data_IF_235721776520
#
_entry.id   IF_235721776520
#
_cell.length_a   1.000
_cell.length_b   1.000
_cell.length_c   1.000
_cell.angle_alpha   90.00
_cell.angle_beta   90.00
_cell.angle_gamma   90.00
#
_symmetry.space_group_name_H-M   'P 1'
#
loop_
_entity.id
_entity.type
_entity.pdbx_description
1 polymer ?
#
# COMPACT_ATOMS: atom_id res chain seq x y z
N UNK A 1 -54.16 36.80 16.49
CA UNK A 1 -53.82 36.97 15.49
C UNK A 1 -52.73 37.64 14.97
N UNK A 2 -51.95 38.47 15.48
CA UNK A 2 -50.18 38.97 15.41
C UNK A 2 -49.42 37.51 15.82
N UNK A 3 -49.86 36.90 16.53
CA UNK A 3 -48.64 36.27 16.93
C UNK A 3 -48.96 34.72 16.55
N UNK A 4 -49.77 34.46 15.97
CA UNK A 4 -49.99 33.81 15.05
C UNK A 4 -48.84 33.83 13.72
N UNK A 5 -49.06 35.11 13.02
CA UNK A 5 -48.71 35.42 11.90
C UNK A 5 -46.63 35.17 12.08
N UNK A 6 -46.75 35.88 13.34
CA UNK A 6 -45.41 35.82 13.62
C UNK A 6 -44.44 34.33 13.57
N UNK A 7 -45.57 33.13 14.34
CA UNK A 7 -44.82 32.00 14.43
C UNK A 7 -44.64 31.37 12.86
N UNK A 8 -45.67 31.31 12.02
CA UNK A 8 -46.12 31.11 10.58
C UNK A 8 -44.66 32.09 9.81
N UNK A 9 -44.07 32.86 9.72
CA UNK A 9 -43.15 33.66 9.53
C UNK A 9 -41.64 33.36 9.95
N UNK A 10 -41.33 32.76 11.43
CA UNK A 10 -40.36 32.20 11.70
C UNK A 10 -40.21 30.99 11.35
N UNK A 11 -41.18 29.94 11.18
CA UNK A 11 -41.01 28.77 10.60
C UNK A 11 -41.17 28.76 9.44
N UNK A 12 -41.14 29.48 8.53
CA UNK A 12 -40.62 29.43 7.16
C UNK A 12 -39.58 30.16 6.75
N UNK A 13 -38.97 30.93 7.65
CA UNK A 13 -37.22 31.55 7.34
C UNK A 13 -36.42 30.23 8.00
N UNK A 14 -37.14 29.23 8.97
CA UNK A 14 -36.18 28.78 9.54
C UNK A 14 -36.05 27.11 8.45
N UNK A 15 -36.85 26.75 7.44
CA UNK A 15 -37.23 25.51 6.34
C UNK A 15 -36.67 26.32 5.22
N UNK A 16 -36.18 27.71 5.16
CA UNK A 16 -35.20 27.91 3.92
C UNK A 16 -33.87 27.91 4.15
N UNK A 17 -33.26 27.87 5.58
CA UNK A 17 -32.18 27.17 5.83
C UNK A 17 -31.33 25.79 5.80
N UNK A 18 -31.92 25.25 5.23
CA UNK A 18 -31.44 24.14 4.82
C UNK A 18 -31.87 23.56 3.58
N UNK A 19 -31.48 24.32 1.88
CA UNK A 19 -31.41 24.10 1.20
C UNK A 19 -29.67 24.33 0.92
N UNK A 20 -28.99 23.09 1.35
CA UNK A 20 -27.42 23.07 1.02
C UNK A 20 -26.97 23.70 -0.66
N UNK A 21 -26.40 25.16 -0.07
CA UNK A 21 -26.05 25.82 -1.22
C UNK A 21 -25.00 24.71 -2.19
N UNK A 22 -25.65 24.66 -3.28
CA UNK A 22 -24.44 23.68 -4.41
C UNK A 22 -23.47 24.44 -4.29
N UNK A 23 -21.72 23.93 -4.41
CA UNK A 23 -21.33 24.20 -4.53
C UNK A 23 -20.74 24.58 -5.85
N UNK A 24 -19.97 25.09 -6.24
CA UNK A 24 -19.34 24.78 -7.77
C UNK A 24 -19.08 23.74 -8.21
N UNK A 25 -17.83 22.82 -6.94
CA UNK A 25 -17.63 21.78 -7.38
C UNK A 25 -18.54 20.68 -8.02
N UNK A 26 -19.78 20.59 -6.50
CA UNK A 26 -20.87 19.37 -6.59
C UNK A 26 -21.67 19.69 -8.14
N UNK A 27 -21.80 20.87 -8.43
CA UNK A 27 -22.33 21.05 -9.90
C UNK A 27 -21.18 20.64 -11.09
N UNK A 28 -20.24 20.52 -10.67
CA UNK A 28 -18.89 19.84 -11.27
C UNK A 28 -18.58 18.20 -11.69
N UNK A 29 -19.07 18.19 -10.09
CA UNK A 29 -18.75 16.63 -9.77
C UNK A 29 -20.04 16.19 -10.51
N UNK A 30 -21.38 16.41 -10.79
CA UNK A 30 -22.51 15.86 -11.41
C UNK A 30 -22.39 15.58 -12.54
N UNK A 31 -21.53 16.61 -13.30
CA UNK A 31 -21.66 16.55 -15.06
C UNK A 31 -20.49 15.41 -15.13
N UNK A 32 -19.35 14.97 -14.02
CA UNK A 32 -18.97 14.20 -14.90
C UNK A 32 -19.44 12.63 -14.47
N UNK A 33 -19.22 12.30 -16.15
CA UNK A 33 -19.50 10.67 -16.52
C UNK A 33 -19.16 9.75 -15.38
N UNK A 34 -20.22 8.80 -14.99
CA UNK A 34 -19.82 7.67 -14.35
C UNK A 34 -19.27 7.69 -12.76
N UNK A 35 -19.32 9.07 -12.18
CA UNK A 35 -19.13 9.01 -10.67
C UNK A 35 -20.81 9.21 -10.01
N UNK A 36 -20.26 8.83 -8.83
CA UNK A 36 -21.37 9.13 -7.50
C UNK A 36 -20.68 9.77 -6.67
N UNK A 37 -21.21 10.89 -6.00
CA UNK A 37 -19.87 11.13 -4.98
C UNK A 37 -21.33 11.31 -3.85
N UNK A 38 -20.65 11.08 -2.79
CA UNK A 38 -21.38 11.59 -1.41
C UNK A 38 -20.37 12.96 -0.62
N UNK A 39 -20.63 14.16 -0.02
CA UNK A 39 -20.10 14.92 0.91
C UNK A 39 -20.24 14.23 1.87
N UNK A 40 -18.56 14.20 2.21
CA UNK A 40 -18.44 13.49 3.99
C UNK A 40 -17.84 14.38 4.59
N UNK A 41 -17.42 14.35 5.75
CA UNK A 41 -17.00 14.84 6.63
C UNK A 41 -15.59 16.11 6.25
N UNK A 42 -15.28 17.08 5.60
CA UNK A 42 -14.09 17.79 5.25
C UNK A 42 -12.64 17.83 6.44
N UNK A 43 -11.89 17.39 5.47
CA UNK A 43 -10.78 16.77 5.84
C UNK A 43 -10.29 18.52 5.98
N UNK A 44 -9.50 18.32 7.44
CA UNK A 44 -8.73 19.67 7.70
C UNK A 44 -7.62 19.98 6.59
N UNK A 45 -7.76 21.87 6.84
CA UNK A 45 -6.79 21.86 5.71
C UNK A 45 -7.43 22.18 4.20
N UNK A 46 -8.72 21.58 4.17
CA UNK A 46 -9.25 21.40 2.50
C UNK A 46 -10.93 22.09 2.69
N UNK A 47 -11.32 22.73 1.44
CA UNK A 47 -12.46 23.00 1.20
C UNK A 47 -13.78 22.40 1.15
N UNK A 48 -13.62 20.82 0.26
CA UNK A 48 -14.31 20.21 0.85
C UNK A 48 -14.25 18.97 0.70
N UNK A 49 -14.43 17.92 0.76
CA UNK A 49 -13.94 15.93 0.85
C UNK A 49 -15.52 15.33 0.50
N UNK A 50 -14.77 14.66 -0.33
CA UNK A 50 -16.14 13.62 -0.90
C UNK A 50 -15.88 12.27 -0.72
N UNK A 51 -16.41 11.38 -0.51
CA UNK A 51 -16.48 9.76 -1.11
C UNK A 51 -17.23 9.65 -2.70
N UNK A 52 -16.21 8.98 -2.98
CA UNK A 52 -16.42 8.88 -5.12
C UNK A 52 -16.36 7.39 -5.16
N UNK A 53 -17.64 6.94 -5.96
CA UNK A 53 -18.02 5.70 -6.61
C UNK A 53 -18.01 5.82 -8.20
N UNK A 54 -16.70 5.62 -9.05
CA UNK A 54 -16.43 5.70 -9.93
C UNK A 54 -16.69 4.30 -10.88
N UNK A 55 -17.80 4.30 -11.92
CA UNK A 55 -17.63 3.38 -12.64
C UNK A 55 -16.75 3.04 -13.82
N UNK A 56 -15.82 1.51 -12.94
CA UNK A 56 -14.91 1.14 -14.23
C UNK A 56 -15.42 -0.03 -15.11
N UNK A 57 -14.85 -0.53 -16.24
CA UNK A 57 -15.12 -1.40 -16.82
C UNK A 57 -14.13 -2.95 -15.82
N UNK A 58 -14.63 -3.96 -16.00
CA UNK A 58 -13.98 -5.36 -15.39
C UNK A 58 -12.21 -5.21 -16.16
N UNK A 59 -13.15 -5.19 -18.03
CA UNK A 59 -11.58 -4.57 -18.75
C UNK A 59 -12.06 -3.72 -19.65
N UNK A 60 -10.38 -3.35 -19.17
CA UNK A 60 -11.09 -2.06 -19.91
C UNK A 60 -10.54 -1.86 -21.83
N UNK A 61 -10.10 -3.47 -22.25
CA UNK A 61 -10.19 -3.95 -23.54
C UNK A 61 -11.71 -4.07 -24.20
N UNK A 62 -12.19 -4.66 -23.10
CA UNK A 62 -14.05 -5.45 -23.41
C UNK A 62 -15.05 -4.41 -22.62
N UNK A 63 -15.36 -3.74 -22.79
CA UNK A 63 -16.38 -3.23 -22.26
C UNK A 63 -18.20 -4.30 -22.05
N UNK A 64 -17.92 -5.13 -22.64
CA UNK A 64 -18.98 -5.89 -22.32
C UNK A 64 -18.90 -7.06 -21.76
N UNK A 65 -17.59 -7.42 -20.81
CA UNK A 65 -16.92 -8.22 -19.81
C UNK A 65 -18.28 -7.06 -18.16
N UNK A 66 -18.44 -6.58 -19.05
CA UNK A 66 -19.33 -5.99 -17.15
C UNK A 66 -18.41 -4.59 -16.97
N UNK A 67 -19.22 -4.11 -15.14
CA UNK A 67 -18.57 -3.27 -14.67
C UNK A 67 -18.48 -3.27 -13.22
N UNK A 68 -17.88 -2.26 -12.81
CA UNK A 68 -17.65 -2.23 -11.55
C UNK A 68 -17.67 -0.72 -10.64
N UNK A 69 -17.73 -0.46 -9.25
CA UNK A 69 -18.05 0.41 -9.04
C UNK A 69 -16.32 0.70 -7.86
N UNK A 70 -15.32 1.68 -8.16
CA UNK A 70 -14.33 2.12 -7.82
C UNK A 70 -14.70 3.14 -6.52
N UNK A 71 -14.17 2.66 -5.53
CA UNK A 71 -13.80 3.60 -4.55
C UNK A 71 -13.19 4.28 -4.22
N UNK A 72 -13.22 6.12 -4.42
CA UNK A 72 -11.74 6.81 -3.96
C UNK A 72 -12.55 7.92 -3.25
N UNK A 73 -11.70 8.98 -2.83
CA UNK A 73 -11.87 10.09 -1.97
C UNK A 73 -11.29 11.28 -2.59
N UNK A 74 -12.08 11.99 -2.72
CA UNK A 74 -11.78 13.46 -3.26
C UNK A 74 -11.60 14.50 -2.13
N UNK A 75 -10.18 15.13 -2.04
CA UNK A 75 -9.80 16.28 -0.75
C UNK A 75 -9.84 17.18 -1.64
N UNK A 76 -10.56 18.34 -1.89
CA UNK A 76 -10.36 19.41 -2.65
C UNK A 76 -10.06 20.60 -1.86
N UNK A 77 -8.72 21.09 -2.80
CA UNK A 77 -7.97 22.10 -1.94
C UNK A 77 -8.71 23.63 -2.63
N UNK A 78 -8.80 23.42 -3.61
CA UNK A 78 -8.64 24.73 -4.71
C UNK A 78 -8.50 24.94 -6.07
N UNK A 79 -9.42 24.82 -6.95
CA UNK A 79 -9.19 24.67 -8.77
C UNK A 79 -8.13 24.60 -9.14
N UNK A 80 -7.07 26.03 -9.12
CA UNK A 80 -5.80 26.29 -8.89
C UNK A 80 -4.60 25.62 -8.81
N UNK A 81 -4.58 24.17 -7.80
CA UNK A 81 -4.05 23.88 -7.09
C UNK A 81 -3.30 22.30 -8.23
N UNK A 82 -2.17 22.34 -8.02
CA UNK A 82 -2.05 20.72 -8.11
C UNK A 82 -2.56 19.72 -7.76
N UNK A 83 -3.01 18.41 -8.46
CA UNK A 83 -3.69 17.46 -7.97
C UNK A 83 -3.00 16.17 -7.95
N UNK A 84 -2.89 15.63 -7.07
CA UNK A 84 -1.98 14.35 -6.37
C UNK A 84 -3.41 13.27 -6.35
N UNK A 85 -2.82 12.28 -6.77
CA UNK A 85 -3.24 10.47 -7.14
C UNK A 85 -2.75 9.94 -6.83
N UNK A 86 -3.42 9.58 -5.32
CA UNK A 86 -2.54 8.47 -4.24
C UNK A 86 -3.01 7.17 -4.55
N UNK A 87 -2.56 6.21 -4.89
CA UNK A 87 -2.68 5.06 -5.39
C UNK A 87 -2.21 4.09 -4.00
N UNK A 88 -3.47 3.11 -4.42
CA UNK A 88 -3.47 2.18 -3.03
C UNK A 88 -2.85 0.65 -3.73
N UNK A 89 -2.54 -0.52 -3.08
CA UNK A 89 -1.95 -1.26 -3.39
C UNK A 89 -3.52 -2.55 -2.86
N UNK A 90 -3.95 -2.16 -1.75
CA UNK A 90 -4.93 -2.87 -1.32
C UNK A 90 -6.53 -2.01 -0.63
N UNK A 91 -7.45 -2.34 0.12
CA UNK A 91 -8.28 -1.42 0.54
C UNK A 91 -8.22 -0.38 1.46
N UNK A 92 -8.93 0.52 1.28
CA UNK A 92 -8.91 1.71 1.60
C UNK A 92 -10.63 2.35 2.30
N UNK A 93 -11.37 1.57 3.03
CA UNK A 93 -11.88 2.33 3.94
C UNK A 93 -12.17 3.65 4.85
N UNK A 94 -11.11 4.43 4.56
CA UNK A 94 -11.16 5.79 5.51
C UNK A 94 -10.41 6.48 4.52
N UNK A 95 -10.61 8.02 4.65
CA UNK A 95 -9.71 8.81 3.85
C UNK A 95 -8.24 9.01 4.72
N UNK A 96 -7.21 9.53 4.36
CA UNK A 96 -6.16 9.35 4.55
C UNK A 96 -5.56 10.92 4.20
N UNK A 97 -4.64 11.81 4.13
CA UNK A 97 -3.84 12.35 3.40
C UNK A 97 -2.38 12.29 3.28
N UNK A 98 -2.44 12.16 1.81
CA UNK A 98 -1.09 11.62 1.29
C UNK A 98 0.05 13.01 2.12
N UNK A 99 1.15 12.81 2.73
CA UNK A 99 2.72 13.81 3.10
C UNK A 99 2.74 14.11 1.62
N UNK A 100 3.03 13.95 0.27
CA UNK A 100 3.00 14.66 -0.51
C UNK A 100 2.04 15.94 -0.68
N UNK A 101 0.60 15.15 -0.61
CA UNK A 101 -0.59 16.37 -1.21
C UNK A 101 -0.27 17.99 -0.20
N UNK A 102 -0.16 17.25 1.64
CA UNK A 102 0.23 18.25 2.25
C UNK A 102 1.80 19.50 1.84
N UNK A 103 2.70 18.72 1.47
CA UNK A 103 3.45 19.21 1.27
C UNK A 103 4.14 20.01 -0.01
N UNK A 104 2.95 20.08 -1.17
CA UNK A 104 2.67 20.67 -2.16
C UNK A 104 1.58 21.55 -2.10
N UNK A 105 0.51 20.84 -1.23
CA UNK A 105 -0.72 22.05 -0.93
C UNK A 105 -1.79 21.97 -1.65
N UNK A 106 -1.81 20.82 -2.31
CA UNK A 106 -2.57 20.23 -3.36
C UNK A 106 -3.99 20.00 -3.36
N UNK A 107 -5.23 19.22 -4.43
CA UNK A 107 -5.76 18.70 -3.79
C UNK A 107 -5.03 16.99 -4.28
N UNK A 108 -5.95 16.21 -3.36
CA UNK A 108 -6.21 14.97 -3.66
C UNK A 108 -7.13 13.79 -3.96
N UNK A 109 -6.89 12.60 -4.89
CA UNK A 109 -7.92 11.59 -5.00
C UNK A 109 -6.90 10.62 -4.37
N UNK A 110 -7.31 10.27 -3.61
CA UNK A 110 -6.78 8.73 -2.89
C UNK A 110 -8.09 7.41 -3.39
N UNK A 111 -7.26 6.42 -4.26
CA UNK A 111 -7.82 5.48 -4.81
C UNK A 111 -7.85 3.98 -4.13
N UNK A 112 -8.45 3.53 -3.89
CA UNK A 112 -8.55 2.29 -3.43
C UNK A 112 -8.67 1.39 -4.73
N UNK A 113 -7.44 0.25 -4.18
CA UNK A 113 -7.56 -1.13 -5.38
C UNK A 113 -8.62 -1.75 -6.00
N UNK A 114 -8.87 -1.92 -7.33
CA UNK A 114 -9.38 -2.91 -7.81
C UNK A 114 -9.51 -4.53 -6.74
N UNK A 115 -10.56 -5.12 -6.84
CA UNK A 115 -10.47 -6.26 -5.96
C UNK A 115 -10.18 -6.51 -4.93
N UNK A 116 -10.14 -4.99 -4.07
CA UNK A 116 -10.31 -5.05 -2.69
C UNK A 116 -11.33 -3.85 -2.06
N UNK A 117 -11.74 -4.15 -0.93
CA UNK A 117 -12.77 -3.23 0.54
C UNK A 117 -14.19 -3.22 -0.89
N UNK A 118 -14.50 -1.92 -1.08
CA UNK A 118 -15.51 -2.01 -1.46
C UNK A 118 -15.18 -2.02 -3.41
N UNK A 119 -14.40 -1.65 -4.04
CA UNK A 119 -14.03 -1.58 -5.66
C UNK A 119 -14.43 -3.13 -6.05
N UNK A 120 -14.79 -4.03 -5.61
CA UNK A 120 -14.83 -5.73 -6.19
C UNK A 120 -16.02 -5.81 -7.13
N UNK A 121 -15.97 -6.37 -8.71
CA UNK A 121 -16.85 -6.74 -9.08
C UNK A 121 -17.23 -7.63 -8.69
N UNK A 122 -18.74 -7.76 -9.23
CA UNK A 122 -20.02 -8.87 -8.99
C UNK A 122 -19.19 -10.03 -9.01
N UNK A 123 -18.47 -10.09 -10.45
CA UNK A 123 -18.23 -12.03 -10.76
C UNK A 123 -15.96 -11.56 -10.33
N UNK A 124 -15.71 -12.29 -9.74
CA UNK A 124 -14.39 -12.14 -9.23
C UNK A 124 -13.90 -13.16 -10.05
N UNK A 125 -13.87 -12.84 -11.23
CA UNK A 125 -12.30 -13.48 -12.40
C UNK A 125 -11.63 -12.54 -12.24
N UNK A 126 -10.51 -13.39 -11.76
CA UNK A 126 -9.14 -13.30 -11.58
C UNK A 126 -8.23 -12.61 -12.42
N UNK A 127 -8.57 -13.68 -13.77
CA UNK A 127 -7.83 -13.08 -14.76
C UNK A 127 -7.98 -11.45 -15.26
N UNK A 128 -9.16 -10.69 -14.77
CA UNK A 128 -8.91 -9.23 -14.62
C UNK A 128 -8.64 -8.08 -13.85
N UNK A 129 -7.71 -9.23 -12.58
CA UNK A 129 -7.09 -8.82 -11.83
C UNK A 129 -5.06 -8.63 -12.12
N UNK A 130 -4.88 -7.41 -13.27
CA UNK A 130 -3.73 -7.45 -13.61
C UNK A 130 -3.06 -5.90 -13.42
N UNK A 131 -2.23 -5.97 -13.35
CA UNK A 131 -1.22 -3.77 -12.90
C UNK A 131 -1.73 -3.51 -14.48
N UNK A 132 -2.17 -3.83 -15.67
CA UNK A 132 -2.64 -3.58 -16.87
C UNK A 132 -3.85 -2.56 -16.33
N UNK A 133 -4.52 -3.61 -16.28
CA UNK A 133 -5.77 -3.30 -15.49
C UNK A 133 -6.18 -2.55 -14.42
N UNK A 134 -5.36 -2.85 -13.82
CA UNK A 134 -5.26 -1.56 -12.35
C UNK A 134 -5.05 0.13 -12.99
N UNK A 135 -3.94 -0.14 -13.67
CA UNK A 135 -3.79 1.21 -14.01
C UNK A 135 -4.32 1.52 -15.13
N UNK A 136 -5.25 0.82 -15.96
CA UNK A 136 -6.66 1.59 -16.61
C UNK A 136 -7.29 1.91 -15.79
N UNK A 137 -7.82 1.45 -14.69
CA UNK A 137 -8.60 2.22 -13.81
C UNK A 137 -7.99 3.91 -13.34
N UNK A 138 -6.84 3.79 -13.01
CA UNK A 138 -6.20 5.27 -12.66
C UNK A 138 -6.14 6.53 -13.83
N UNK A 139 -5.83 5.72 -15.23
CA UNK A 139 -6.30 6.43 -16.26
C UNK A 139 -7.17 7.28 -16.66
N UNK A 140 -7.87 6.36 -16.58
CA UNK A 140 -9.69 6.57 -16.74
C UNK A 140 -10.17 7.38 -15.97
N UNK A 141 -9.93 7.31 -14.29
CA UNK A 141 -9.80 8.40 -13.21
C UNK A 141 -9.06 10.03 -13.82
N UNK A 142 -7.94 9.10 -13.97
CA UNK A 142 -7.06 11.01 -14.52
C UNK A 142 -7.40 11.50 -15.31
N UNK A 143 -8.30 10.98 -16.63
CA UNK A 143 -9.24 11.46 -17.64
C UNK A 143 -10.21 12.77 -17.42
N UNK A 144 -11.02 11.76 -16.40
CA UNK A 144 -12.24 12.10 -15.46
C UNK A 144 -12.26 13.09 -15.14
N UNK A 145 -11.51 13.60 -14.18
CA UNK A 145 -10.63 14.47 -12.71
C UNK A 145 -10.48 15.51 -13.65
N UNK A 146 -9.19 15.87 -14.90
CA UNK A 146 -8.93 16.48 -15.96
C UNK A 146 -9.84 17.27 -16.35
N UNK A 147 -10.85 16.90 -16.54
CA UNK A 147 -11.98 17.75 -16.91
C UNK A 147 -12.59 18.88 -15.61
N UNK A 148 -12.05 18.59 -14.51
CA UNK A 148 -12.27 19.99 -13.14
C UNK A 148 -11.09 20.24 -13.03
N UNK A 149 -9.80 19.48 -12.77
CA UNK A 149 -8.68 20.08 -12.39
C UNK A 149 -7.56 19.89 -13.50
N UNK A 150 -7.31 21.19 -14.38
CA UNK A 150 -6.63 21.50 -14.85
C UNK A 150 -4.70 21.86 -14.87
N UNK A 151 -5.06 21.82 -13.80
CA UNK A 151 -3.51 22.22 -13.45
C UNK A 151 -2.80 21.02 -13.12
N UNK A 152 -0.96 21.04 -12.64
CA UNK A 152 -0.67 19.93 -12.47
C UNK A 152 -0.60 18.58 -11.85
N UNK A 153 -0.59 17.36 -12.62
CA UNK A 153 -0.80 16.43 -11.86
C UNK A 153 0.47 15.48 -11.02
N UNK A 154 0.36 14.84 -10.05
CA UNK A 154 1.43 14.20 -9.45
C UNK A 154 0.55 12.65 -9.26
N UNK A 155 1.19 11.31 -9.34
CA UNK A 155 0.96 10.47 -8.86
C UNK A 155 2.24 9.98 -7.30
N UNK A 156 1.51 9.07 -6.55
CA UNK A 156 2.08 8.90 -4.96
C UNK A 156 1.58 7.76 -4.63
N UNK A 157 1.90 7.23 -3.78
CA UNK A 157 1.97 5.49 -3.01
C UNK A 157 2.44 5.18 -2.07
N UNK A 158 2.44 4.15 -1.36
CA UNK A 158 2.97 3.74 -0.34
C UNK A 158 3.27 1.97 -0.58
N UNK A 159 3.92 1.40 -0.36
CA UNK A 159 4.61 0.10 -0.36
C UNK A 159 3.77 0.08 -1.70
N UNK A 160 3.13 -1.50 -1.65
CA UNK A 160 2.19 -2.09 -3.18
C UNK A 160 1.82 -0.56 -3.88
N UNK A 161 0.79 0.38 -3.55
CA UNK A 161 0.50 1.28 -3.27
C UNK A 161 2.02 2.43 -4.33
N UNK A 162 2.90 2.47 -3.80
CA UNK A 162 4.03 2.87 -4.31
C UNK A 162 4.74 1.82 -5.56
N UNK A 163 4.37 0.80 -5.83
CA UNK A 163 5.05 0.05 -6.91
C UNK A 163 3.57 0.22 -8.15
N UNK A 164 2.27 0.75 -7.73
CA UNK A 164 1.12 0.85 -8.30
C UNK A 164 1.33 2.05 -9.25
N UNK A 165 1.79 3.38 -8.47
CA UNK A 165 2.37 4.26 -8.76
C UNK A 165 3.20 4.46 -9.90
N UNK A 166 4.43 3.70 -9.58
CA UNK A 166 5.66 2.83 -10.99
C UNK A 166 5.16 2.16 -11.75
N UNK A 167 4.00 1.39 -12.26
CA UNK A 167 3.20 0.52 -12.67
C UNK A 167 2.61 1.39 -14.03
N UNK A 168 1.70 2.51 -13.24
CA UNK A 168 0.85 3.41 -13.63
C UNK A 168 1.65 4.02 -13.97
N UNK A 169 2.90 4.87 -14.13
CA UNK A 169 4.13 5.77 -15.33
C UNK A 169 4.41 5.02 -16.45
N UNK A 170 4.69 3.64 -15.80
CA UNK A 170 5.10 3.00 -17.48
C UNK A 170 3.94 2.87 -18.42
N UNK A 171 2.71 2.45 -17.99
CA UNK A 171 1.79 1.98 -18.87
C UNK A 171 1.59 3.45 -19.21
N UNK A 172 1.04 4.59 -18.57
CA UNK A 172 0.72 5.96 -18.93
C UNK A 172 1.65 6.93 -18.67
N UNK A 173 3.11 7.20 -19.04
CA UNK A 173 3.92 8.32 -18.87
C UNK A 173 3.35 9.87 -18.96
N UNK A 174 2.41 10.47 -19.85
CA UNK A 174 2.50 11.45 -19.74
C UNK A 174 0.24 11.87 -18.88
N UNK A 175 -0.03 11.47 -18.32
CA UNK A 175 -0.65 11.56 -17.04
C UNK A 175 -0.44 12.42 -16.07
N UNK A 176 0.84 12.30 -15.87
CA UNK A 176 1.29 12.77 -14.72
C UNK A 176 2.52 13.19 -14.66
N UNK A 177 2.95 14.66 -14.29
CA UNK A 177 4.10 15.51 -14.55
C UNK A 177 4.92 14.78 -13.65
N UNK A 178 4.70 14.32 -12.71
CA UNK A 178 5.58 14.07 -11.64
C UNK A 178 4.89 12.39 -10.72
N UNK A 179 5.90 11.45 -10.28
CA UNK A 179 5.37 10.61 -9.41
C UNK A 179 6.40 10.41 -8.09
N UNK A 180 6.10 10.13 -6.82
CA UNK A 180 6.38 9.88 -6.23
C UNK A 180 6.05 8.54 -5.34
N UNK A 181 7.60 7.73 -5.27
CA UNK A 181 7.12 6.09 -4.75
C UNK A 181 7.63 6.22 -3.35
N UNK A 182 7.38 5.84 -2.36
CA UNK A 182 7.59 5.34 -1.16
C UNK A 182 7.35 3.95 -0.54
N UNK A 183 8.29 3.59 -0.54
CA UNK A 183 8.70 2.12 -0.25
C UNK A 183 8.07 1.30 -1.03
N UNK A 184 8.01 1.53 -2.70
CA UNK A 184 7.32 0.67 -3.24
C UNK A 184 8.03 -0.15 -3.64
N UNK A 185 8.23 -1.38 -3.92
CA UNK A 185 8.93 -2.48 -4.08
C UNK A 185 9.07 -2.75 -5.88
N UNK A 186 9.81 -3.00 -6.35
CA UNK A 186 9.89 -3.68 -7.97
C UNK A 186 10.56 -4.96 -7.75
N UNK A 187 9.86 -6.24 -7.84
CA UNK A 187 10.20 -7.72 -7.89
C UNK A 187 11.05 -7.66 -9.09
N UNK A 188 11.58 -9.32 -9.48
CA UNK A 188 12.35 -9.61 -10.57
C UNK A 188 12.12 -10.83 -10.87
N UNK A 189 11.32 -11.36 -9.65
CA UNK A 189 10.97 -12.75 -9.57
C UNK A 189 9.32 -12.99 -8.66
N UNK A 190 8.89 -13.93 -8.60
CA UNK A 190 8.05 -14.71 -7.59
C UNK A 190 8.31 -14.94 -6.45
N UNK A 191 9.80 -15.21 -6.87
CA UNK A 191 10.76 -15.35 -5.14
C UNK A 191 12.00 -14.37 -5.08
N UNK A 192 11.83 -13.08 -5.09
CA UNK A 192 13.26 -12.26 -4.90
C UNK A 192 14.06 -12.45 -4.36
N UNK A 193 15.42 -12.88 -5.03
CA UNK A 193 16.62 -13.36 -3.80
C UNK A 193 17.01 -12.17 -3.38
N UNK A 194 16.70 -10.85 -3.62
CA UNK A 194 17.87 -9.77 -3.38
C UNK A 194 16.94 -9.81 -1.77
N UNK A 195 15.63 -10.35 -1.27
CA UNK A 195 15.76 -9.84 0.01
C UNK A 195 16.40 -10.89 0.82
N UNK A 196 17.03 -12.27 0.40
CA UNK A 196 17.52 -12.56 1.22
C UNK A 196 19.23 -11.88 1.46
N UNK A 197 19.41 -11.84 0.54
CA UNK A 197 21.05 -11.00 0.86
C UNK A 197 20.51 -10.00 1.30
N UNK A 198 19.37 -8.88 1.68
CA UNK A 198 19.32 -7.99 2.45
C UNK A 198 19.34 -8.72 3.61
N UNK A 199 18.52 -9.53 4.28
CA UNK A 199 18.20 -10.24 5.89
C UNK A 199 19.71 -10.57 6.41
N UNK A 200 20.42 -11.10 5.10
CA UNK A 200 21.46 -11.46 5.20
C UNK A 200 22.62 -10.31 5.59
N UNK A 201 22.13 -9.15 5.48
CA UNK A 201 23.51 -7.90 5.75
C UNK A 201 23.01 -6.81 6.21
N UNK A 202 21.73 -6.46 6.35
CA UNK A 202 21.15 -5.54 7.25
C UNK A 202 21.14 -5.54 8.51
N UNK A 203 21.44 -4.12 9.30
CA UNK A 203 22.13 -3.76 10.19
C UNK A 203 23.29 -4.67 10.74
N UNK A 204 23.28 -4.77 11.96
CA UNK A 204 24.58 -5.25 12.99
C UNK A 204 24.42 -7.06 12.80
N UNK A 205 25.60 -7.68 12.29
CA UNK A 205 25.96 -9.23 12.49
C UNK A 205 25.16 -9.34 13.76
N UNK A 206 25.41 -9.08 15.16
CA UNK A 206 24.88 -9.36 15.94
C UNK A 206 23.55 -9.20 16.62
N UNK A 207 22.68 -8.12 15.78
CA UNK A 207 21.53 -8.16 15.93
C UNK A 207 20.95 -9.03 14.81
N UNK A 208 21.24 -9.90 13.94
CA UNK A 208 20.67 -10.99 12.95
C UNK A 208 21.08 -11.89 13.60
N UNK A 209 22.17 -12.29 14.26
CA UNK A 209 22.90 -13.51 15.16
C UNK A 209 21.71 -13.64 16.18
N UNK A 210 20.94 -12.63 16.85
CA UNK A 210 19.88 -12.57 17.86
C UNK A 210 18.71 -12.81 17.42
N UNK A 211 18.31 -12.39 15.84
CA UNK A 211 16.86 -12.91 15.31
C UNK A 211 16.91 -14.64 15.08
N UNK A 212 18.04 -14.22 14.32
CA UNK A 212 17.96 -16.07 14.00
C UNK A 212 18.22 -17.03 15.74
N UNK A 213 18.57 -16.74 16.57
CA UNK A 213 19.03 -17.10 18.10
C UNK A 213 17.25 -17.12 18.57
N UNK A 214 16.60 -16.30 18.15
CA UNK A 214 15.16 -16.15 18.98
C UNK A 214 14.37 -17.39 17.96
N UNK A 215 14.19 -17.22 16.70
CA UNK A 215 13.68 -17.93 15.98
C UNK A 215 13.95 -19.45 16.33
N UNK A 216 14.99 -19.78 16.16
CA UNK A 216 15.70 -21.20 16.81
C UNK A 216 15.10 -21.21 18.24
N UNK A 217 14.97 -20.44 18.68
CA UNK A 217 14.40 -20.57 19.98
C UNK A 217 12.84 -21.51 20.49
N UNK A 218 11.87 -20.40 19.22
CA UNK A 218 10.90 -20.89 19.49
C UNK A 218 10.04 -21.85 18.66
N UNK A 219 10.94 -22.55 17.76
CA UNK A 219 11.11 -23.79 17.24
C UNK A 219 11.38 -24.90 18.14
N UNK A 220 12.83 -24.59 18.88
CA UNK A 220 12.82 -26.30 19.25
C UNK A 220 12.10 -26.04 20.51
N UNK A 221 11.33 -24.65 21.42
CA UNK A 221 10.57 -25.34 22.51
C UNK A 221 8.92 -25.12 22.25
N UNK A 222 8.56 -26.10 21.20
CA UNK A 222 7.47 -26.22 20.58
C UNK A 222 6.10 -26.25 21.32
N UNK A 223 6.96 -27.45 22.41
CA UNK A 223 6.06 -27.83 22.97
C UNK A 223 5.41 -26.94 23.89
N UNK A 224 5.94 -25.72 24.58
CA UNK A 224 5.77 -25.19 25.65
C UNK A 224 5.22 -24.05 24.58
N UNK A 225 5.36 -23.58 23.51
CA UNK A 225 5.01 -22.31 22.56
C UNK A 225 3.97 -22.93 22.25
N UNK A 226 3.77 -24.07 21.65
CA UNK A 226 2.05 -23.72 20.78
C UNK A 226 0.84 -23.94 21.46
N UNK A 227 0.59 -24.43 23.01
CA UNK A 227 -0.20 -24.45 23.46
C UNK A 227 -0.75 -22.81 24.16
N UNK A 228 0.70 -21.99 24.24
CA UNK A 228 0.23 -20.37 24.82
C UNK A 228 -0.39 -19.57 23.37
N UNK A 229 0.72 -19.69 21.69
CA UNK A 229 -0.26 -19.65 20.62
C UNK A 229 -1.63 -19.70 20.41
N UNK A 230 -1.99 -20.95 20.71
CA UNK A 230 -3.14 -21.43 20.70
C UNK A 230 -4.34 -20.69 21.95
N UNK A 231 -3.98 -20.65 22.31
CA UNK A 231 -4.40 -19.98 23.84
C UNK A 231 -4.51 -18.53 23.36
N UNK A 232 -3.57 -17.42 22.71
CA UNK A 232 -3.70 -16.09 22.31
C UNK A 232 -4.75 -16.37 21.11
N UNK A 233 -4.57 -17.04 20.13
CA UNK A 233 -5.37 -17.44 19.18
C UNK A 233 -6.28 -17.43 19.48
N UNK A 234 -7.35 -18.43 20.08
CA UNK A 234 -8.28 -18.40 20.87
C UNK A 234 -9.39 -17.12 21.22
N UNK A 235 -8.40 -16.37 22.53
CA UNK A 235 -8.58 -15.07 22.78
C UNK A 235 -8.70 -13.94 21.65
N UNK A 236 -8.07 -13.97 20.82
CA UNK A 236 -7.89 -13.26 19.92
C UNK A 236 -9.36 -13.64 18.51
N UNK A 237 -10.14 -14.74 18.58
CA UNK A 237 -10.75 -15.39 17.78
C UNK A 237 -10.14 -15.77 16.34
N UNK A 238 -9.05 -15.86 16.11
CA UNK A 238 -8.76 -16.46 14.96
C UNK A 238 -8.78 -17.77 14.58
N UNK A 239 -9.23 -18.05 13.12
CA UNK A 239 -8.98 -19.20 12.67
C UNK A 239 -7.90 -19.64 11.78
N UNK A 240 -7.60 -20.76 11.39
CA UNK A 240 -6.85 -21.51 10.88
C UNK A 240 -7.03 -22.74 9.89
N UNK A 241 -7.87 -22.07 8.88
CA UNK A 241 -8.90 -23.67 7.83
C UNK A 241 -8.13 -23.74 7.18
N UNK A 242 -7.83 -22.74 6.22
CA UNK A 242 -6.14 -22.49 5.09
C UNK A 242 -5.40 -23.99 5.13
N UNK A 243 -5.03 -23.76 6.77
CA UNK A 243 -3.62 -24.59 7.23
C UNK A 243 -3.67 -24.74 8.75
N UNK A 244 -3.35 -25.57 9.14
CA UNK A 244 -2.80 -26.06 10.66
C UNK A 244 -2.51 -24.73 11.24
N UNK A 245 -2.77 -24.70 12.96
CA UNK A 245 -2.07 -23.64 13.85
C UNK A 245 -0.66 -24.19 14.00
N UNK A 246 -0.34 -24.97 13.40
CA UNK A 246 1.39 -25.41 13.65
C UNK A 246 2.47 -24.64 12.68
N UNK A 247 2.00 -25.24 11.08
CA UNK A 247 2.20 -24.51 10.33
C UNK A 247 1.97 -22.62 10.27
N UNK A 248 1.18 -22.27 10.47
CA UNK A 248 0.93 -20.35 10.93
C UNK A 248 1.84 -20.75 11.90
N UNK A 249 1.70 -20.98 12.82
CA UNK A 249 3.31 -20.79 13.63
C UNK A 249 4.44 -21.22 12.74
N UNK A 250 4.63 -21.69 12.08
CA UNK A 250 6.31 -22.03 11.26
C UNK A 250 6.40 -20.76 10.63
N UNK A 251 4.93 -20.53 9.77
CA UNK A 251 5.65 -19.34 8.79
C UNK A 251 5.27 -18.16 9.58
N UNK A 252 4.63 -17.55 11.10
CA UNK A 252 5.26 -16.57 11.49
C UNK A 252 6.24 -15.84 12.25
N UNK A 253 7.43 -17.95 12.51
CA UNK A 253 8.42 -18.04 13.30
C UNK A 253 9.45 -17.34 12.00
N UNK A 254 8.95 -17.95 10.73
CA UNK A 254 10.04 -17.75 9.07
C UNK A 254 9.91 -16.29 8.83
N UNK A 255 8.66 -15.59 9.20
CA UNK A 255 8.71 -14.18 8.66
C UNK A 255 8.83 -13.04 9.46
N UNK A 256 9.25 -13.49 10.70
CA UNK A 256 9.96 -12.85 11.43
C UNK A 256 10.76 -11.62 11.84
N UNK A 257 12.35 -12.47 10.99
CA UNK A 257 13.57 -11.18 10.29
C UNK A 257 12.81 -10.02 9.00
N UNK A 258 12.06 -10.42 8.67
CA UNK A 258 11.28 -9.39 7.54
C UNK A 258 10.27 -8.63 8.12
N UNK A 259 9.81 -8.56 8.92
CA UNK A 259 8.64 -8.01 9.86
C UNK A 259 9.49 -7.05 10.87
N UNK A 260 10.90 -7.84 11.27
CA UNK A 260 11.04 -7.59 12.40
C UNK A 260 11.92 -5.92 11.45
N UNK A 261 12.56 -5.96 10.51
CA UNK A 261 12.82 -5.14 9.99
C UNK A 261 12.12 -3.88 9.28
N UNK A 262 11.31 -4.57 8.53
CA UNK A 262 9.89 -3.71 7.65
C UNK A 262 9.59 -2.70 8.81
N UNK A 263 9.52 -3.24 10.24
CA UNK A 263 8.94 -2.39 11.13
C UNK A 263 9.71 -1.73 12.04
N UNK A 264 10.98 -1.43 11.84
CA UNK A 264 12.05 -1.00 12.99
C UNK A 264 11.90 -1.20 14.23
N UNK A 265 11.76 -2.71 14.12
CA UNK A 265 12.08 -3.50 15.66
C UNK A 265 13.27 -3.12 16.57
N UNK A 266 13.70 -2.74 17.55
CA UNK A 266 14.87 -2.44 18.06
C UNK A 266 16.03 -3.83 18.80
N UNK A 267 17.30 -4.28 18.46
CA UNK A 267 17.71 -5.54 18.75
C UNK A 267 17.73 -5.44 20.23
N UNK A 268 18.02 -4.36 20.97
CA UNK A 268 18.29 -4.55 22.35
C UNK A 268 16.59 -4.97 23.04
N UNK A 269 15.61 -5.30 22.08
CA UNK A 269 14.30 -6.13 22.55
C UNK A 269 14.41 -7.60 22.60
N UNK A 270 15.23 -7.88 22.17
CA UNK A 270 15.23 -8.97 21.77
C UNK A 270 15.18 -10.03 22.49
N UNK A 271 14.80 -10.89 23.32
CA UNK A 271 14.84 -11.74 24.66
C UNK A 271 16.12 -12.47 24.51
N UNK A 272 16.96 -12.81 24.84
CA UNK A 272 18.39 -13.55 24.95
C UNK A 272 18.64 -14.69 25.97
N UNK A 273 17.81 -13.91 27.46
CA UNK A 273 18.45 -14.79 28.30
C UNK A 273 17.35 -15.11 29.38
N UNK A 274 17.25 -16.33 29.99
CA UNK A 274 15.97 -17.06 30.78
C UNK A 274 14.88 -16.81 30.46
N UNK A 275 14.30 -16.80 29.24
CA UNK A 275 13.09 -16.46 28.69
C UNK A 275 11.96 -17.59 29.19
N UNK A 276 11.22 -17.24 30.16
CA UNK A 276 9.87 -17.89 30.02
C UNK A 276 9.29 -17.86 28.77
N UNK A 277 8.78 -19.10 28.08
CA UNK A 277 7.77 -19.99 27.27
C UNK A 277 6.42 -18.57 27.25
N UNK A 278 5.93 -17.76 27.87
CA UNK A 278 5.11 -16.70 27.94
C UNK A 278 5.50 -15.58 27.55
N UNK A 279 6.61 -15.10 27.81
CA UNK A 279 7.32 -13.63 27.54
C UNK A 279 7.85 -14.15 26.31
N UNK A 280 8.50 -14.98 25.42
CA UNK A 280 8.51 -15.69 24.07
C UNK A 280 7.94 -15.49 23.61
N UNK A 281 6.27 -15.62 24.01
CA UNK A 281 5.37 -15.53 23.21
C UNK A 281 4.94 -14.17 22.77
N UNK A 282 4.78 -13.29 23.84
CA UNK A 282 4.16 -12.65 24.56
C UNK A 282 4.93 -10.96 23.34
N UNK A 283 6.14 -11.28 23.32
CA UNK A 283 7.14 -10.68 22.15
C UNK A 283 7.16 -10.56 20.96
N UNK A 284 7.08 -12.00 20.99
CA UNK A 284 6.95 -12.82 19.22
C UNK A 284 6.33 -12.63 18.48
N UNK A 285 4.84 -12.39 18.95
CA UNK A 285 3.56 -11.84 18.59
C UNK A 285 3.13 -10.43 18.28
N UNK A 286 4.14 -9.72 19.13
CA UNK A 286 4.18 -8.81 18.68
C UNK A 286 4.99 -7.81 17.75
N UNK A 287 5.99 -8.43 17.26
CA UNK A 287 6.86 -8.47 16.02
C UNK A 287 6.53 -9.00 14.77
N UNK A 288 5.63 -10.53 15.19
CA UNK A 288 5.60 -11.27 13.80
C UNK A 288 4.04 -11.92 14.64
N UNK A 289 3.04 -11.47 13.88
CA UNK A 289 2.05 -11.61 14.65
C UNK A 289 1.24 -12.98 13.90
N UNK A 290 0.79 -13.98 14.42
CA UNK A 290 0.48 -15.48 14.04
C UNK A 290 -0.78 -14.81 13.16
N UNK A 291 -1.79 -13.83 13.65
CA UNK A 291 -3.25 -13.05 13.13
C UNK A 291 -3.00 -13.20 11.69
N UNK A 292 -1.76 -12.47 11.17
CA UNK A 292 -1.46 -12.75 9.64
C UNK A 292 -1.99 -13.74 8.66
N UNK A 293 -1.46 -15.03 9.77
CA UNK A 293 -1.64 -16.07 8.93
C UNK A 293 -3.48 -16.80 9.07
N UNK A 294 -3.86 -16.24 10.10
CA UNK A 294 -5.30 -16.39 10.03
C UNK A 294 -6.63 -16.49 8.23
N UNK A 295 -7.58 -17.25 8.68
CA UNK A 295 -8.45 -17.20 7.29
C UNK A 295 -8.86 -15.59 6.93
N UNK A 296 -9.16 -15.43 7.73
CA UNK A 296 -9.74 -14.03 7.70
C UNK A 296 -8.50 -12.72 7.25
N UNK A 297 -7.41 -12.71 7.57
CA UNK A 297 -6.52 -12.03 6.96
C UNK A 297 -5.70 -13.01 5.93
N UNK A 298 -5.59 -13.95 5.61
CA UNK A 298 -5.08 -14.48 4.04
C UNK A 298 -6.64 -14.40 3.13
N UNK A 299 -7.58 -14.39 3.38
CA UNK A 299 -9.08 -14.11 2.27
C UNK A 299 -8.55 -13.14 2.13
N UNK A 300 -8.48 -11.61 3.23
CA UNK A 300 -8.27 -10.80 2.73
C UNK A 300 -7.29 -9.62 1.67
N UNK A 301 -6.13 -10.51 1.61
CA UNK A 301 -5.45 -10.85 1.46
C UNK A 301 -4.99 -11.20 0.08
N UNK A 302 -6.11 -12.16 -0.33
CA UNK A 302 -6.12 -13.20 -1.62
C UNK A 302 -6.17 -12.36 -2.91
N UNK A 303 -6.25 -11.38 -3.32
CA UNK A 303 -6.49 -10.60 -4.64
C UNK A 303 -4.75 -10.59 -4.64
N UNK A 304 -4.19 -9.84 -3.32
CA UNK A 304 -2.52 -9.96 -3.47
C UNK A 304 -1.95 -10.71 -3.50
N UNK A 305 -2.00 -11.86 -2.72
CA UNK A 305 -1.66 -13.04 -3.02
C UNK A 305 -1.63 -13.47 -4.72
N UNK A 306 -2.41 -13.49 -5.38
CA UNK A 306 -2.92 -13.82 -6.79
C UNK A 306 -2.35 -12.81 -7.87
N UNK A 307 -2.10 -11.70 -7.36
CA UNK A 307 -1.10 -10.60 -8.71
C UNK A 307 0.43 -11.05 -8.30
N UNK A 308 0.28 -11.40 -7.15
CA UNK A 308 2.27 -11.83 -6.76
C UNK A 308 2.43 -13.05 -7.00
N UNK A 309 1.82 -13.81 -7.26
CA UNK A 309 1.52 -15.21 -8.01
C UNK A 309 1.80 -15.02 -9.30
N UNK A 310 1.52 -14.58 -9.59
CA UNK A 310 0.68 -13.70 -11.46
C UNK A 310 1.82 -13.41 -12.18
N UNK A 311 2.42 -12.17 -11.48
CA UNK A 311 2.52 -10.86 -12.10
C UNK A 311 3.60 -9.83 -11.43
N UNK A 312 3.37 -9.97 -10.03
CA UNK A 312 4.15 -8.72 -9.52
C UNK A 312 5.08 -9.13 -8.46
N UNK A 313 5.16 -10.56 -8.36
CA UNK A 313 6.10 -11.26 -7.57
C UNK A 313 5.84 -11.27 -5.92
N UNK A 314 6.67 -11.65 -5.14
CA UNK A 314 7.00 -11.39 -4.04
C UNK A 314 8.24 -11.87 -3.18
N UNK A 315 8.12 -12.91 -2.18
CA UNK A 315 9.50 -12.96 -1.32
C UNK A 315 8.82 -14.87 -0.32
N UNK A 316 9.66 -15.45 -0.18
CA UNK A 316 9.62 -16.70 -0.14
C UNK A 316 10.73 -17.08 1.93
N UNK A 317 11.08 -17.71 2.08
CA UNK A 317 11.75 -17.68 3.23
C UNK A 317 12.79 -18.95 3.35
N UNK A 318 14.09 -18.41 3.97
CA UNK A 318 15.14 -19.45 3.96
C UNK A 318 14.94 -20.40 5.11
N UNK A 319 14.59 -21.57 4.59
CA UNK A 319 13.81 -22.73 5.56
C UNK A 319 15.18 -23.23 5.68
N UNK A 320 16.40 -23.25 5.44
CA UNK A 320 17.12 -24.52 4.96
C UNK A 320 18.30 -24.58 6.39
N UNK A 321 18.52 -23.34 6.58
CA UNK A 321 18.91 -23.29 8.29
C UNK A 321 18.21 -24.05 9.23
N UNK A 322 17.18 -23.71 8.99
CA UNK A 322 15.99 -24.54 9.78
C UNK A 322 15.53 -26.08 9.61
N UNK A 323 16.40 -26.82 9.26
CA UNK A 323 15.95 -27.84 8.77
C UNK A 323 16.32 -29.24 10.29
N UNK A 324 15.17 -30.10 10.06
CA UNK A 324 14.92 -30.69 11.51
C UNK A 324 14.33 -30.12 12.66
N UNK A 325 13.94 -28.63 12.55
CA UNK A 325 13.14 -27.84 13.40
C UNK A 325 11.51 -27.50 13.27
N UNK A 326 11.51 -27.35 11.68
CA UNK A 326 10.56 -27.11 10.91
C UNK A 326 9.47 -28.45 10.66
N UNK A 327 8.37 -28.63 10.75
CA UNK A 327 7.32 -29.77 10.58
C UNK A 327 6.62 -29.79 9.57
N UNK A 328 6.12 -28.81 9.64
CA UNK A 328 5.08 -28.61 8.06
C UNK A 328 5.03 -27.74 6.98
N UNK A 329 6.32 -26.67 6.96
CA UNK A 329 6.85 -25.97 6.02
C UNK A 329 8.41 -26.81 5.20
N UNK A 330 7.44 -27.31 3.89
CA UNK A 330 8.12 -27.95 3.07
C UNK A 330 9.90 -26.94 2.53
N UNK A 331 11.18 -27.43 2.79
CA UNK A 331 11.77 -26.65 2.07
C UNK A 331 12.21 -26.21 0.80
N UNK A 332 11.10 -26.89 -0.21
CA UNK A 332 11.02 -26.54 -1.77
C UNK A 332 9.71 -25.79 -2.49
N UNK A 333 8.99 -25.06 -1.46
CA UNK A 333 7.97 -24.50 -2.06
C UNK A 333 7.92 -23.14 -1.52
N UNK A 334 7.99 -21.97 -2.22
CA UNK A 334 6.89 -20.80 -1.91
C UNK A 334 6.26 -20.78 -0.99
N UNK A 335 6.08 -20.84 0.55
CA UNK A 335 5.26 -20.80 1.50
C UNK A 335 3.63 -20.10 0.88
N UNK A 336 4.00 -18.54 0.22
CA UNK A 336 2.55 -17.66 -0.18
C UNK A 336 2.00 -17.88 -1.31
N UNK A 337 2.82 -19.08 -2.32
CA UNK A 337 1.56 -20.19 -2.87
C UNK A 337 0.21 -20.88 -2.51
N UNK A 338 0.38 -21.15 -1.51
CA UNK A 338 -1.10 -21.69 -0.10
C UNK A 338 -2.14 -20.79 0.20
N UNK A 339 -1.55 -19.45 0.06
CA UNK A 339 -2.54 -18.16 0.27
C UNK A 339 -3.92 -17.73 -1.23
N UNK A 340 -3.17 -18.46 -2.08
CA UNK A 340 -4.11 -18.37 -3.40
C UNK A 340 -5.80 -18.37 -3.40
N UNK A 341 -6.31 -17.24 -3.29
CA UNK A 341 -8.02 -17.66 -3.29
C UNK A 341 -8.18 -19.06 -3.64
N UNK A 342 -9.23 -19.49 -3.44
CA UNK A 342 -9.97 -20.67 -3.12
C UNK A 342 -8.92 -21.70 -3.84
N UNK A 343 -7.69 -21.95 -3.11
CA UNK A 343 -6.48 -22.51 -3.73
C UNK A 343 -6.25 -22.92 -5.35
N UNK A 344 -6.95 -21.69 -6.05
CA UNK A 344 -5.76 -21.59 -7.19
C UNK A 344 -4.74 -21.92 -7.40
N UNK A 345 -4.76 -22.53 -8.84
CA UNK A 345 -3.25 -22.39 -9.47
C UNK A 345 -2.90 -21.24 -10.11
N UNK A 346 -1.79 -20.47 -9.57
CA UNK A 346 -1.18 -19.69 -10.48
C UNK A 346 0.21 -19.80 -11.36
N UNK A 347 0.62 -19.32 -12.25
CA UNK A 347 1.71 -19.47 -13.24
C UNK A 347 2.15 -17.59 -13.24
N UNK A 348 3.47 -18.16 -12.69
CA UNK A 348 3.89 -16.54 -12.65
C UNK A 348 4.73 -15.66 -14.08
N UNK A 349 4.23 -14.89 -14.77
CA UNK A 349 4.77 -14.43 -15.87
C UNK A 349 5.86 -13.38 -15.55
N UNK A 350 6.76 -13.43 -16.09
CA UNK A 350 8.19 -12.24 -15.30
C UNK A 350 7.92 -11.04 -16.17
N UNK A 351 7.38 -11.48 -17.51
CA UNK A 351 7.20 -10.65 -18.97
C UNK A 351 7.11 -8.86 -18.24
N UNK A 352 6.43 -8.58 -17.75
CA UNK A 352 5.88 -6.85 -16.84
C UNK A 352 7.38 -6.47 -16.08
N UNK A 353 7.49 -7.41 -15.13
CA UNK A 353 8.52 -7.13 -13.90
C UNK A 353 9.83 -6.81 -14.60
N UNK A 354 10.11 -7.56 -16.23
CA UNK A 354 11.46 -7.30 -16.96
C UNK A 354 11.34 -5.82 -17.91
N UNK A 355 10.34 -5.83 -17.94
CA UNK A 355 9.88 -4.30 -18.98
C UNK A 355 10.05 -3.26 -18.21
N UNK A 356 9.54 -3.13 -17.03
CA UNK A 356 9.31 -2.04 -15.93
C UNK A 356 10.93 -1.97 -15.26
N UNK A 357 11.27 -3.17 -14.93
CA UNK A 357 13.19 -3.27 -14.44
C UNK A 357 13.96 -2.07 -15.26
N UNK A 358 13.42 -2.82 -16.98
CA UNK A 358 14.29 -2.25 -17.76
C UNK A 358 14.32 -0.78 -18.25
N UNK A 359 12.93 -0.44 -18.51
CA UNK A 359 12.68 1.06 -18.75
C UNK A 359 12.49 1.88 -17.38
N UNK A 360 12.04 1.83 -16.20
CA UNK A 360 12.72 2.32 -15.21
C UNK A 360 14.00 3.62 -15.47
N UNK A 361 14.66 2.83 -15.11
CA UNK A 361 16.54 3.17 -15.51
C UNK A 361 16.64 3.57 -16.31
N UNK A 362 16.10 3.60 -17.77
CA UNK A 362 16.32 4.86 -19.33
C UNK A 362 15.12 5.49 -19.46
N UNK A 363 14.28 5.25 -18.93
CA UNK A 363 13.07 6.37 -19.07
C UNK A 363 12.17 6.62 -18.41
N UNK A 364 12.54 6.56 -16.90
CA UNK A 364 11.53 6.79 -15.71
C UNK A 364 11.99 8.10 -15.26
N UNK A 365 11.67 9.39 -16.04
CA UNK A 365 11.88 10.73 -15.92
C UNK A 365 11.05 11.60 -14.53
N UNK A 366 11.49 12.05 -14.07
CA UNK A 366 11.08 13.10 -13.06
C UNK A 366 9.61 12.16 -12.28
N UNK A 367 10.53 10.81 -11.70
CA UNK A 367 10.47 9.83 -10.76
C UNK A 367 10.95 10.18 -9.26
N UNK A 368 10.35 10.44 -7.93
CA UNK A 368 11.19 10.63 -7.41
C UNK A 368 11.17 8.86 -6.32
N UNK A 369 11.88 8.18 -5.99
CA UNK A 369 12.24 7.08 -5.33
C UNK A 369 12.35 7.24 -3.64
N UNK A 370 12.01 7.27 -2.55
CA UNK A 370 12.07 7.31 -1.13
C UNK A 370 11.60 5.90 -0.49
N UNK A 371 13.21 5.60 0.39
CA UNK A 371 13.41 4.19 0.47
C UNK A 371 13.74 4.36 2.31
N UNK A 372 13.75 3.11 3.08
CA UNK A 372 14.66 2.82 3.99
C UNK A 372 15.61 1.93 4.28
N UNK A 373 16.77 2.74 5.05
CA UNK A 373 18.20 1.66 4.88
C UNK A 373 17.43 0.19 5.50
N UNK A 374 16.85 0.48 6.74
CA UNK A 374 15.96 -0.68 7.36
C UNK A 374 14.76 -1.64 6.90
N UNK A 375 14.34 -0.96 5.81
CA UNK A 375 13.30 -1.66 5.39
C UNK A 375 13.37 -2.82 4.64
N UNK A 376 12.74 -3.83 4.68
CA UNK A 376 13.18 -5.25 3.99
C UNK A 376 12.33 -4.86 2.60
N UNK A 377 11.89 -4.20 2.64
CA UNK A 377 11.38 -3.80 0.96
C UNK A 377 12.18 -3.03 0.23
N UNK A 378 13.31 -2.41 0.57
CA UNK A 378 14.10 -1.81 0.22
C UNK A 378 15.18 -2.60 -0.82
N UNK A 379 15.20 -3.93 -0.35
CA UNK A 379 15.63 -5.05 -1.10
C UNK A 379 15.36 -4.93 -2.32
N UNK A 380 14.51 -5.05 -3.01
CA UNK A 380 13.58 -4.95 -4.14
C UNK A 380 13.42 -3.53 -4.84
N UNK A 381 13.85 -2.35 -3.87
CA UNK A 381 14.51 -0.96 -4.76
C UNK A 381 14.48 -0.66 -6.00
N UNK A 382 14.06 -0.10 -6.85
CA UNK A 382 14.53 0.49 -7.59
C UNK A 382 15.95 0.65 -7.69
N UNK A 383 16.81 0.43 -8.96
CA UNK A 383 18.32 0.62 -8.23
C UNK A 383 18.77 2.38 -9.21
N UNK A 384 19.40 3.60 -8.57
CA UNK A 384 19.86 4.55 -9.10
C UNK A 384 20.42 4.28 -10.39
N UNK A 385 19.71 5.63 -11.47
CA UNK A 385 20.40 5.58 -12.40
C UNK A 385 20.86 6.93 -13.01
N UNK A 386 21.68 7.18 -13.48
CA UNK A 386 21.99 8.59 -14.15
C UNK A 386 21.81 9.02 -16.01
N UNK A 387 21.13 8.07 -16.07
CA UNK A 387 20.51 7.94 -17.52
C UNK A 387 18.82 9.19 -17.41
N UNK A 388 18.49 9.05 -16.03
CA UNK A 388 17.38 9.42 -16.14
C UNK A 388 17.20 10.73 -15.26
N UNK A 389 16.34 11.92 -15.76
CA UNK A 389 15.87 12.93 -14.93
C UNK A 389 15.24 12.38 -13.67
N UNK A 390 15.73 11.43 -12.68
CA UNK A 390 15.10 11.26 -11.33
C UNK A 390 16.10 10.95 -9.22
N UNK A 391 15.22 11.33 -8.72
CA UNK A 391 15.99 10.99 -7.56
C UNK A 391 15.45 10.27 -6.81
N UNK A 392 16.67 9.43 -5.95
CA UNK A 392 16.67 8.42 -4.96
C UNK A 392 17.03 9.19 -3.87
N UNK A 393 16.30 8.62 -2.89
CA UNK A 393 16.84 8.96 -1.26
C UNK A 393 16.27 7.58 -0.45
N UNK A 394 17.65 6.71 -0.24
CA UNK A 394 17.74 6.15 1.18
C UNK A 394 18.03 6.60 2.21
N UNK A 395 16.93 6.71 3.07
CA UNK A 395 16.76 7.55 4.34
C UNK A 395 17.72 6.43 5.22
N UNK A 396 18.89 7.07 6.03
CA UNK A 396 19.54 6.35 7.01
C UNK A 396 18.44 5.83 8.29
N UNK A 397 18.85 4.55 8.75
CA UNK A 397 18.13 4.08 10.00
C UNK A 397 16.70 4.64 10.22
N UNK A 398 15.65 4.23 8.74
CA UNK A 398 14.31 4.29 8.52
C UNK A 398 13.82 3.09 7.98
N UNK A 399 12.62 2.75 8.14
CA UNK A 399 11.79 1.29 8.03
C UNK A 399 10.66 2.12 7.28
N UNK A 400 10.28 1.11 6.93
CA UNK A 400 9.04 1.04 6.30
C UNK A 400 7.77 2.05 6.55
N UNK A 401 8.21 1.88 7.91
CA UNK A 401 6.53 2.71 8.37
C UNK A 401 6.58 4.38 7.94
N UNK A 402 8.31 4.68 8.51
CA UNK A 402 8.78 5.99 8.62
C UNK A 402 10.02 6.67 7.56
N UNK A 403 10.26 5.96 6.38
CA UNK A 403 10.80 6.14 5.80
C UNK A 403 9.77 7.43 4.81
N UNK A 404 9.97 8.78 4.92
CA UNK A 404 9.30 10.19 4.19
C UNK A 404 9.71 11.33 4.24
N UNK A 405 9.42 12.07 3.42
CA UNK A 405 10.30 13.49 3.67
C UNK A 405 10.07 14.20 4.69
N UNK A 406 9.39 14.14 5.68
CA UNK A 406 9.90 14.56 7.10
C UNK A 406 11.05 13.78 7.51
N UNK A 407 11.58 13.07 7.13
CA UNK A 407 12.53 12.43 8.17
C UNK A 407 13.61 12.46 7.21
N UNK A 408 13.54 13.08 6.00
CA UNK A 408 14.78 13.80 5.50
C UNK A 408 15.75 14.81 5.99
N UNK A 409 17.02 14.55 5.74
CA UNK A 409 17.58 15.97 6.55
C UNK A 409 17.49 17.17 5.32
N UNK A 410 17.33 18.17 6.16
CA UNK A 410 17.62 19.59 5.06
C UNK A 410 17.98 19.62 3.82
N UNK A 411 19.61 18.92 3.46
CA UNK A 411 20.06 18.94 2.43
C UNK A 411 18.61 17.49 1.52
N UNK A 412 18.44 17.05 2.07
CA UNK A 412 17.59 15.72 1.02
C UNK A 412 16.15 16.63 0.62
N UNK A 413 15.90 17.52 1.62
CA UNK A 413 14.57 18.42 1.31
C UNK A 413 14.90 19.38 0.72
N UNK A 414 15.81 19.89 0.19
CA UNK A 414 16.34 21.07 -0.13
C UNK A 414 16.40 20.53 -1.65
N UNK A 415 17.12 19.31 -1.84
CA UNK A 415 16.98 18.53 -2.74
C UNK A 415 15.87 18.13 -3.80
N UNK A 416 15.02 17.47 -3.20
CA UNK A 416 13.70 17.40 -3.35
C UNK A 416 12.61 18.61 -3.71
N UNK A 417 12.53 19.64 -2.97
CA UNK A 417 11.85 20.73 -3.77
C UNK A 417 12.34 21.33 -4.64
N UNK A 418 13.57 21.68 -5.18
CA UNK A 418 13.99 21.94 -6.26
C UNK A 418 13.99 21.31 -7.33
N UNK A 419 13.98 19.43 -7.25
CA UNK A 419 13.53 18.84 -8.18
C UNK A 419 11.87 19.21 -8.43
N UNK A 420 10.82 19.19 -7.49
CA UNK A 420 9.27 19.48 -7.83
C UNK A 420 8.75 20.89 -8.52
N UNK A 421 9.73 21.86 -7.85
CA UNK A 421 9.44 23.07 -8.17
C UNK A 421 10.04 23.22 -9.64
N UNK A 422 11.27 22.59 -10.26
CA UNK A 422 11.41 22.48 -11.38
C UNK A 422 10.64 21.58 -12.79
N UNK A 423 10.56 20.20 -12.21
CA UNK A 423 8.97 19.91 -13.19
C UNK A 423 8.45 20.07 -13.00
N UNK A 424 7.27 21.31 -12.13
CA UNK A 424 5.88 21.38 -11.67
C UNK A 424 5.59 22.99 -12.32
N UNK A 425 7.02 23.88 -12.47
CA UNK A 425 6.84 25.04 -12.94
C UNK A 425 6.16 25.61 -11.45
N UNK A 426 6.36 25.23 -10.57
CA UNK A 426 5.67 25.94 -9.45
C UNK A 426 6.79 26.31 -8.42
N UNK A 427 6.43 27.03 -7.29
CA UNK A 427 6.45 27.41 -5.98
C UNK A 427 6.29 26.38 -4.77
N UNK A 428 6.99 26.10 -4.08
CA UNK A 428 6.74 25.46 -3.14
C UNK A 428 7.04 26.22 -1.76
N UNK A 429 6.11 26.85 -1.01
CA UNK A 429 6.61 27.18 0.11
C UNK A 429 6.99 26.20 1.22
N UNK A 430 8.22 25.96 1.88
CA UNK A 430 8.70 25.98 2.78
C UNK A 430 8.43 26.33 4.18
N UNK A 431 7.35 26.36 4.44
CA UNK A 431 6.87 26.91 6.16
C UNK A 431 7.23 26.43 7.09
#
# INVERSE_FOLDING_TARGET
>A
MKKLLLITIIVHFIFQLTIAQKTKLDTLLFELPDVVFTKIKTTENFAATYELRIKQPVDHSDATKGHFYQRAYLSHKGFDRPTVMMTEGYDRPQIRISELTEFIKGNQILIEHRYFGESMPDSLDYNYLTLKQVTGDLHRINTIFRQIYKNKWLSTGISKGGATTLFYRYFYPDDVDVSVNYVGPINNAFEDQRIYKFLDTVGTKACRDKINSFQRYLLKNKKEILPLIKAYSLGAKLKFTYHNLEKAFEFAVMEYPFSFWQYGYNCADIPVKALSPFEAVTYFTSVSDISFFSDEQVAGYGSHYYQSATEFGYYGYETAEFKGLLNELSTEQNPHATFLPNKMKAAFDPKLLNEINTWLPKQGNKIIHIYGTLDTWSATAVPPSNSVDALWFFIEGKHHGNARIKAMSLKEKAKLTTALERWLAIKIDND
#
